data_IF_184357525135
#
_entry.id   IF_184357525135
#
_cell.length_a   1.000
_cell.length_b   1.000
_cell.length_c   1.000
_cell.angle_alpha   90.00
_cell.angle_beta   90.00
_cell.angle_gamma   90.00
#
_symmetry.space_group_name_H-M   'P 1'
#
loop_
_entity.id
_entity.type
_entity.pdbx_description
1 polymer ?
#
# COMPACT_ATOMS: atom_id res chain seq x y z
N UNK A 1 19.14 -10.31 -54.36
CA UNK A 1 20.40 -9.59 -53.39
C UNK A 1 19.43 -8.71 -52.51
N UNK A 2 18.70 -7.46 -52.87
CA UNK A 2 18.13 -6.38 -52.70
C UNK A 2 16.92 -6.99 -51.42
N UNK A 3 16.58 -7.86 -51.68
CA UNK A 3 15.34 -8.39 -50.22
C UNK A 3 16.42 -9.02 -49.61
N UNK A 4 17.21 -9.59 -49.50
CA UNK A 4 18.20 -10.47 -48.52
C UNK A 4 18.85 -9.08 -47.43
N UNK A 5 19.11 -7.91 -48.14
CA UNK A 5 19.66 -6.61 -47.27
C UNK A 5 18.18 -6.31 -46.56
N UNK A 6 16.88 -6.26 -46.92
CA UNK A 6 16.00 -5.76 -46.01
C UNK A 6 15.44 -6.16 -45.10
N UNK A 7 15.33 -8.02 -44.88
CA UNK A 7 14.85 -8.74 -44.20
C UNK A 7 16.36 -8.45 -43.11
N UNK A 8 17.44 -8.63 -43.38
CA UNK A 8 18.33 -8.59 -42.48
C UNK A 8 18.85 -7.00 -41.58
N UNK A 9 18.39 -5.94 -42.18
CA UNK A 9 18.33 -4.77 -41.70
C UNK A 9 16.89 -4.36 -40.55
N UNK A 10 15.56 -4.94 -40.97
CA UNK A 10 14.22 -5.64 -39.99
C UNK A 10 14.87 -6.38 -38.82
N UNK A 11 15.37 -7.52 -38.81
CA UNK A 11 16.04 -8.50 -37.69
C UNK A 11 17.05 -7.50 -36.94
N UNK A 12 18.43 -6.95 -37.04
CA UNK A 12 19.33 -6.07 -36.44
C UNK A 12 18.19 -5.08 -35.74
N UNK A 13 17.31 -4.35 -36.45
CA UNK A 13 16.16 -2.98 -35.74
C UNK A 13 15.55 -4.03 -34.82
N UNK A 14 15.05 -4.80 -34.47
CA UNK A 14 14.17 -5.79 -33.79
C UNK A 14 14.49 -6.41 -32.14
N UNK A 15 16.04 -6.31 -32.75
CA UNK A 15 17.30 -6.79 -31.47
C UNK A 15 17.52 -6.32 -31.05
N UNK A 16 18.21 -4.47 -31.63
CA UNK A 16 18.18 -3.48 -30.72
C UNK A 16 17.32 -3.13 -29.80
N UNK A 17 16.23 -3.02 -30.38
CA UNK A 17 15.12 -2.51 -29.62
C UNK A 17 14.65 -3.30 -28.05
N UNK A 18 15.19 -4.66 -28.01
CA UNK A 18 14.61 -5.69 -26.99
C UNK A 18 15.52 -5.71 -25.77
N UNK A 19 17.19 -5.15 -26.82
CA UNK A 19 18.35 -5.13 -25.53
C UNK A 19 18.15 -3.67 -24.51
N UNK A 20 17.70 -2.56 -24.97
CA UNK A 20 17.13 -0.78 -24.51
C UNK A 20 16.11 -1.18 -23.49
N UNK A 21 15.48 -2.26 -23.03
CA UNK A 21 14.38 -2.57 -22.45
C UNK A 21 15.03 -3.55 -21.05
N UNK A 22 16.06 -3.85 -21.14
CA UNK A 22 16.89 -4.52 -19.53
C UNK A 22 18.03 -4.05 -18.59
N UNK A 23 17.93 -2.71 -19.37
CA UNK A 23 18.89 -1.89 -18.56
C UNK A 23 18.55 -1.26 -17.37
N UNK A 24 17.91 -2.03 -16.28
CA UNK A 24 17.69 -1.66 -15.23
C UNK A 24 18.77 -0.65 -14.56
N UNK A 25 18.02 0.85 -14.46
CA UNK A 25 18.57 1.51 -13.66
C UNK A 25 18.45 1.34 -11.73
N UNK A 26 18.88 0.28 -11.67
CA UNK A 26 18.74 0.18 -10.18
C UNK A 26 19.46 1.33 -9.30
N UNK A 27 18.49 2.28 -9.05
CA UNK A 27 19.15 3.57 -8.65
C UNK A 27 18.34 3.51 -7.01
N UNK A 28 18.76 2.54 -6.18
CA UNK A 28 18.40 1.99 -4.93
C UNK A 28 19.35 3.30 -4.33
N UNK A 29 18.50 4.49 -3.60
CA UNK A 29 19.68 5.68 -3.07
C UNK A 29 19.04 4.86 -1.60
N UNK A 30 19.56 4.37 -0.96
CA UNK A 30 19.61 3.86 0.38
C UNK A 30 20.05 5.29 1.38
N UNK A 31 19.30 6.23 1.46
CA UNK A 31 19.11 7.20 2.32
C UNK A 31 19.22 6.61 3.87
N UNK A 32 20.06 5.55 4.61
CA UNK A 32 19.71 5.71 5.86
C UNK A 32 20.39 7.05 7.25
N UNK A 33 18.93 7.58 6.86
CA UNK A 33 19.17 8.64 8.10
C UNK A 33 18.50 8.19 9.33
N UNK A 34 19.78 7.40 10.40
CA UNK A 34 19.70 7.78 11.77
C UNK A 34 19.53 8.97 12.03
N UNK A 35 18.11 9.20 12.88
CA UNK A 35 18.47 10.32 13.55
C UNK A 35 17.44 9.66 15.01
N UNK A 36 18.45 9.54 15.32
CA UNK A 36 18.22 9.46 17.10
C UNK A 36 17.76 10.46 17.46
N UNK A 37 17.03 11.27 17.79
CA UNK A 37 16.30 12.38 18.47
C UNK A 37 15.33 11.99 19.93
N UNK A 38 16.51 11.84 20.50
CA UNK A 38 16.22 12.00 22.06
C UNK A 38 15.37 13.67 22.46
N UNK A 39 14.53 13.63 22.20
CA UNK A 39 13.24 14.96 22.98
C UNK A 39 13.10 14.66 24.46
N UNK A 40 13.35 14.88 24.37
CA UNK A 40 12.41 14.36 26.29
C UNK A 40 12.08 16.01 26.59
N UNK A 41 10.75 15.97 25.94
CA UNK A 41 10.42 17.47 26.34
C UNK A 41 9.53 17.10 27.48
N UNK A 42 9.40 17.38 28.54
CA UNK A 42 8.84 17.00 29.52
C UNK A 42 8.36 18.05 29.69
N UNK A 43 7.28 18.55 29.08
CA UNK A 43 5.74 20.05 29.22
C UNK A 43 4.88 19.20 30.30
N UNK A 44 5.13 19.59 31.33
CA UNK A 44 4.52 19.81 32.14
C UNK A 44 3.44 21.26 32.06
N UNK A 45 2.08 20.63 31.26
CA UNK A 45 0.75 21.50 31.53
C UNK A 45 -0.09 20.90 32.35
N UNK A 46 0.11 21.42 32.97
CA UNK A 46 -1.44 21.82 33.92
C UNK A 46 -2.56 22.36 33.77
N UNK A 47 -3.30 21.58 32.89
CA UNK A 47 -4.26 21.79 32.21
C UNK A 47 -5.57 21.78 33.12
N UNK A 48 -5.70 22.44 34.54
CA UNK A 48 -6.74 21.65 35.58
C UNK A 48 -8.04 22.32 34.41
N UNK A 49 -8.40 21.42 33.95
CA UNK A 49 -10.61 21.61 33.37
C UNK A 49 -11.08 20.77 34.52
N UNK A 50 -11.42 21.58 35.50
CA UNK A 50 -12.15 21.13 36.54
C UNK A 50 -13.45 21.26 35.68
N UNK A 51 -14.48 20.52 35.53
CA UNK A 51 -15.98 20.27 34.52
C UNK A 51 -16.26 19.69 33.94
N UNK A 52 -16.85 18.43 34.03
CA UNK A 52 -17.98 17.97 33.93
C UNK A 52 -18.50 16.51 34.20
N UNK A 53 -19.03 15.99 34.81
CA UNK A 53 -19.20 15.02 36.35
C UNK A 53 -20.15 13.98 35.51
N UNK A 54 -20.03 13.04 35.89
CA UNK A 54 -21.21 11.90 35.71
C UNK A 54 -20.65 10.87 34.75
N UNK A 55 -20.91 9.37 35.37
CA UNK A 55 -21.00 8.56 36.58
C UNK A 55 -19.95 7.58 36.33
N UNK A 56 -19.22 6.89 37.81
CA UNK A 56 -18.36 5.95 37.89
C UNK A 56 -19.33 4.50 37.98
N UNK A 57 -18.63 3.29 37.41
CA UNK A 57 -19.15 1.70 37.63
C UNK A 57 -19.78 1.27 36.30
N UNK A 58 -18.61 0.54 35.74
CA UNK A 58 -18.59 -0.55 35.18
C UNK A 58 -17.25 -1.27 34.93
N UNK A 59 -16.46 -2.16 35.56
CA UNK A 59 -15.39 -2.68 35.15
C UNK A 59 -16.15 -3.88 34.13
N UNK A 60 -16.47 -3.47 33.09
CA UNK A 60 -16.32 -4.52 32.57
C UNK A 60 -15.06 -4.71 31.84
N UNK A 61 -14.41 -6.20 31.36
CA UNK A 61 -13.51 -6.18 30.27
C UNK A 61 -14.60 -6.35 28.95
N UNK A 62 -14.53 -5.09 28.00
CA UNK A 62 -15.30 -4.87 27.03
C UNK A 62 -14.03 -5.18 25.60
N UNK A 63 -13.47 -6.25 25.47
CA UNK A 63 -13.25 -6.25 23.78
C UNK A 63 -13.63 -5.06 23.31
N UNK A 64 -12.43 -4.02 23.34
CA UNK A 64 -12.63 -2.78 22.55
C UNK A 64 -12.44 -3.91 21.07
N UNK A 65 -13.39 -3.69 20.45
CA UNK A 65 -13.58 -3.80 19.32
C UNK A 65 -12.99 -2.10 18.61
N UNK A 66 -12.29 -1.71 18.63
CA UNK A 66 -11.55 -0.71 18.42
C UNK A 66 -11.46 -0.48 17.42
N UNK A 67 -13.22 -0.07 17.17
CA UNK A 67 -13.38 0.32 15.52
C UNK A 67 -13.53 1.61 15.40
N UNK A 68 -13.08 2.53 16.18
CA UNK A 68 -13.61 4.13 16.04
C UNK A 68 -12.17 4.80 16.20
N UNK A 69 -11.64 4.93 14.72
CA UNK A 69 -10.49 6.14 14.36
C UNK A 69 -10.87 5.94 12.34
N UNK A 70 -11.47 7.18 12.42
CA UNK A 70 -12.48 7.23 11.08
C UNK A 70 -11.25 7.92 10.37
N UNK A 71 -9.80 8.03 10.63
CA UNK A 71 -8.33 8.70 10.20
C UNK A 71 -7.95 8.01 9.63
N UNK A 72 -8.31 7.98 7.79
CA UNK A 72 -7.24 6.76 7.12
C UNK A 72 -5.94 7.86 6.77
N UNK A 73 -5.73 8.53 7.81
CA UNK A 73 -4.52 9.97 7.73
C UNK A 73 -3.20 9.42 7.10
N UNK A 74 -2.43 8.13 6.61
CA UNK A 74 -1.73 8.06 6.30
C UNK A 74 -1.88 7.04 5.04
N UNK A 75 -2.25 7.02 3.80
CA UNK A 75 -2.24 6.48 2.40
C UNK A 75 -1.48 6.34 1.99
N UNK A 76 0.13 7.13 2.14
CA UNK A 76 1.38 6.49 1.64
C UNK A 76 2.19 5.11 2.00
N UNK A 77 1.08 4.75 3.29
CA UNK A 77 1.28 3.42 3.80
C UNK A 77 0.82 2.27 2.57
N UNK A 78 -0.05 2.54 1.76
CA UNK A 78 -0.03 1.23 0.91
C UNK A 78 0.24 1.74 -0.48
N UNK A 79 1.06 2.34 -0.50
CA UNK A 79 1.87 2.72 -2.06
C UNK A 79 3.04 1.62 -2.38
N UNK A 80 3.70 0.64 -1.53
CA UNK A 80 4.31 -0.25 -2.05
C UNK A 80 3.58 -1.31 -2.31
N UNK A 81 2.10 -1.63 -2.04
CA UNK A 81 0.66 -2.43 -2.81
C UNK A 81 0.58 -2.18 -3.91
N UNK A 82 0.71 -0.95 -4.40
CA UNK A 82 -0.03 -0.50 -5.67
C UNK A 82 0.59 -1.50 -7.08
N UNK A 83 2.17 -1.53 -6.67
CA UNK A 83 3.11 -2.63 -7.41
C UNK A 83 2.14 -3.88 -8.02
N UNK A 84 1.39 -4.32 -7.08
CA UNK A 84 0.83 -5.86 -7.20
C UNK A 84 -0.67 -5.75 -7.79
N UNK A 85 -1.52 -4.41 -8.24
CA UNK A 85 -2.15 -4.42 -8.37
C UNK A 85 -2.44 -3.82 -9.88
N UNK A 86 -1.34 -2.77 -9.89
CA UNK A 86 -1.36 -2.83 -11.56
C UNK A 86 -1.70 -2.82 -12.54
N UNK A 87 -2.69 -2.35 -13.38
CA UNK A 87 -3.19 -3.12 -14.72
C UNK A 87 -1.98 -3.75 -15.66
N UNK A 88 -2.37 -4.76 -15.84
CA UNK A 88 -1.27 -5.76 -16.98
C UNK A 88 -0.14 -6.08 -16.44
N UNK A 89 0.08 -5.72 -14.67
CA UNK A 89 1.06 -7.27 -13.80
C UNK A 89 0.72 -8.50 -13.62
N UNK A 90 1.18 -9.53 -13.87
CA UNK A 90 0.54 -10.54 -13.90
C UNK A 90 1.70 -11.32 -12.82
N UNK A 91 2.43 -10.76 -12.17
CA UNK A 91 3.11 -11.43 -11.31
C UNK A 91 2.77 -12.38 -10.16
N UNK A 92 3.54 -12.48 -8.94
CA UNK A 92 2.80 -13.01 -7.87
C UNK A 92 2.80 -11.77 -6.92
N UNK A 93 1.54 -12.34 -5.94
CA UNK A 93 0.89 -12.08 -4.67
C UNK A 93 2.08 -11.32 -3.71
N UNK A 94 2.41 -10.49 -3.46
CA UNK A 94 2.98 -10.04 -1.91
C UNK A 94 3.35 -11.09 -0.94
N UNK A 95 4.16 -11.82 -0.45
CA UNK A 95 4.41 -12.66 0.91
C UNK A 95 3.51 -11.99 1.65
N UNK A 96 3.18 -13.29 2.44
CA UNK A 96 1.82 -12.74 3.48
C UNK A 96 2.66 -12.34 4.65
N UNK A 97 4.31 -12.31 4.73
CA UNK A 97 5.06 -11.77 6.04
C UNK A 97 5.60 -10.06 5.81
N UNK A 98 5.25 -9.88 4.36
CA UNK A 98 5.66 -8.56 3.80
C UNK A 98 4.88 -7.21 4.62
N UNK A 99 5.83 -6.10 4.52
CA UNK A 99 5.22 -4.75 4.83
C UNK A 99 3.88 -4.94 4.20
N UNK A 100 3.72 -4.72 2.90
CA UNK A 100 2.25 -4.43 2.09
C UNK A 100 1.22 -5.50 2.56
N UNK A 101 1.21 -6.80 3.38
CA UNK A 101 0.46 -7.64 3.68
C UNK A 101 -0.18 -7.52 5.31
N UNK A 102 1.34 -7.08 5.93
CA UNK A 102 1.07 -6.51 7.00
C UNK A 102 -0.66 -5.14 7.49
N UNK A 103 0.05 -4.39 6.53
CA UNK A 103 -0.30 -3.11 6.39
C UNK A 103 -1.41 -3.43 5.92
N UNK A 104 -2.05 -4.11 5.13
CA UNK A 104 -3.71 -4.38 4.30
C UNK A 104 -4.43 -5.09 5.48
N UNK A 105 -3.38 -6.15 6.26
CA UNK A 105 -4.68 -7.06 7.47
C UNK A 105 -4.98 -5.96 8.79
N UNK A 106 -3.93 -4.84 9.06
CA UNK A 106 -3.98 -3.78 10.25
C UNK A 106 -5.30 -2.67 9.95
N UNK A 107 -5.06 -2.74 8.49
CA UNK A 107 -6.14 -1.32 8.26
C UNK A 107 -7.53 -2.00 7.86
N UNK A 108 -8.63 -0.80 8.57
CA UNK A 108 -9.85 -1.08 8.32
C UNK A 108 -10.40 -1.43 7.00
N UNK A 109 -11.04 -1.92 6.92
CA UNK A 109 -12.10 -2.07 5.37
C UNK A 109 -12.42 -0.66 4.98
N UNK A 110 -12.91 0.21 5.26
CA UNK A 110 -13.08 1.47 4.73
C UNK A 110 -11.86 2.32 4.20
N UNK A 111 -11.22 2.23 5.34
CA UNK A 111 -9.11 2.50 4.61
C UNK A 111 -8.98 2.17 3.08
N UNK A 112 -8.77 0.86 3.27
CA UNK A 112 -8.75 -0.16 2.22
C UNK A 112 -9.40 0.56 0.98
N UNK A 113 -10.61 0.60 1.04
CA UNK A 113 -11.46 0.73 -0.23
C UNK A 113 -11.35 2.18 -0.58
N UNK A 114 -11.56 3.05 0.41
CA UNK A 114 -11.18 4.52 -0.07
C UNK A 114 -9.39 4.98 -1.02
N UNK A 115 -8.15 4.13 -0.53
CA UNK A 115 -7.52 4.45 -0.99
C UNK A 115 -7.54 3.58 -2.05
N UNK A 116 -8.02 2.58 -2.50
CA UNK A 116 -8.13 1.87 -3.84
C UNK A 116 -8.80 2.70 -5.22
N UNK A 117 -10.05 2.91 -4.55
CA UNK A 117 -11.22 3.73 -5.11
C UNK A 117 -10.18 5.22 -5.65
N UNK A 118 -9.32 5.23 -5.02
CA UNK A 118 -8.47 7.35 -5.12
C UNK A 118 -7.68 6.85 -6.11
N UNK A 119 -6.80 5.38 -5.98
CA UNK A 119 -6.01 5.11 -7.59
C UNK A 119 -6.37 4.22 -8.22
N UNK A 120 -7.96 4.00 -8.18
CA UNK A 120 -8.72 3.59 -9.60
C UNK A 120 -9.10 5.14 -10.58
N UNK A 121 -8.72 6.03 -10.24
CA UNK A 121 -9.62 7.07 -10.60
C UNK A 121 -9.07 7.41 -12.21
N UNK A 122 -7.71 6.64 -12.30
CA UNK A 122 -7.24 6.92 -13.41
C UNK A 122 -7.41 5.48 -14.13
N UNK A 123 -7.91 4.23 -14.14
CA UNK A 123 -8.01 3.37 -14.14
C UNK A 123 -6.36 2.27 -14.53
N UNK A 124 -5.69 2.85 -13.73
CA UNK A 124 -4.61 2.10 -13.41
C UNK A 124 -4.05 1.01 -12.69
N UNK A 125 -5.17 0.66 -11.97
CA UNK A 125 -5.55 -1.01 -10.52
C UNK A 125 -6.41 -1.44 -11.49
N UNK A 126 -6.58 -2.68 -10.90
CA UNK A 126 -7.39 -3.90 -11.32
C UNK A 126 -7.59 -4.69 -9.81
N UNK A 127 -8.89 -3.91 -10.39
CA UNK A 127 -10.08 -4.81 -8.70
C UNK A 127 -10.15 -5.93 -8.51
N UNK A 128 -10.21 -7.07 -9.41
CA UNK A 128 -10.32 -8.55 -9.29
C UNK A 128 -8.66 -8.78 -8.44
N UNK A 129 -7.50 -7.96 -9.18
CA UNK A 129 -6.40 -8.59 -8.98
C UNK A 129 -6.49 -8.03 -7.26
N UNK A 130 -6.84 -6.84 -6.82
CA UNK A 130 -6.98 -5.95 -5.42
C UNK A 130 -7.61 -7.24 -4.76
N UNK A 131 -8.47 -7.75 -4.98
CA UNK A 131 -9.75 -8.87 -4.32
C UNK A 131 -8.56 -9.92 -3.56
N UNK A 132 -8.09 -10.44 -4.63
CA UNK A 132 -7.03 -11.81 -4.71
C UNK A 132 -5.85 -11.33 -4.31
N UNK A 133 -5.08 -9.98 -3.71
CA UNK A 133 -4.18 -9.56 -3.22
C UNK A 133 -4.55 -9.53 -1.57
N UNK A 134 -5.90 -9.36 -1.85
CA UNK A 134 -6.25 -8.86 -0.13
C UNK A 134 -6.41 -10.51 0.72
N UNK A 135 -6.67 -10.88 -0.52
CA UNK A 135 -7.96 -12.51 0.13
C UNK A 135 -5.66 -13.09 0.57
N UNK A 136 -5.13 -13.12 -0.43
CA UNK A 136 -3.70 -13.43 0.02
C UNK A 136 -3.08 -12.59 1.28
N UNK A 137 -3.14 -11.84 1.52
CA UNK A 137 -2.51 -11.21 3.09
C UNK A 137 -3.64 -12.17 3.93
N UNK A 138 -4.30 -12.55 3.84
CA UNK A 138 -5.09 -13.26 5.34
C UNK A 138 -5.75 -12.77 5.45
N UNK A 139 -6.29 -11.13 4.66
CA UNK A 139 -7.91 -10.72 5.19
C UNK A 139 -9.40 -11.18 4.53
N UNK A 140 -9.85 -12.09 5.79
CA UNK A 140 -11.10 -12.84 5.55
C UNK A 140 -12.25 -12.03 5.29
N UNK A 141 -12.34 -10.62 5.92
CA UNK A 141 -13.75 -9.97 5.75
C UNK A 141 -13.14 -8.83 4.62
N UNK A 142 -13.34 -8.49 3.37
CA UNK A 142 -12.87 -7.75 2.95
C UNK A 142 -14.72 -7.04 2.72
N UNK A 143 -15.01 -5.97 3.03
CA UNK A 143 -16.33 -5.98 2.82
C UNK A 143 -16.68 -5.53 1.75
N UNK A 144 -17.51 -5.85 0.93
CA UNK A 144 -18.33 -6.41 -0.61
C UNK A 144 -18.78 -4.82 -1.06
N UNK A 145 -18.93 -3.60 -0.44
CA UNK A 145 -19.50 -2.85 -0.48
C UNK A 145 -18.51 -1.76 -1.25
N UNK A 146 -17.23 -1.95 -1.30
CA UNK A 146 -16.29 -1.70 -2.03
C UNK A 146 -15.48 -1.97 -2.68
N UNK A 147 -16.14 -3.36 -3.53
CA UNK A 147 -15.48 -4.16 -4.12
C UNK A 147 -16.21 -5.09 -5.88
#
# INVERSE_FOLDING_TARGET
MKSIIVTALLLALCLSFVVTAYAGDDHDHEHNHDHDHDHEHNHDHDHDHRGRHWPPGTQHATVTDDHDDHHCDNWNKYDGCLRYVKKGYYGDFPRYDSRCCKRIRDSSDYCLCRFFKYHNKNDDVDWDRIKRMIKSCGKKRARFDCW
#
